data_IF_005509116915
#
_entry.id   IF_005509116915
#
_cell.length_a   1.000
_cell.length_b   1.000
_cell.length_c   1.000
_cell.angle_alpha   90.00
_cell.angle_beta   90.00
_cell.angle_gamma   90.00
#
_symmetry.space_group_name_H-M   'P 1'
#
loop_
_entity.id
_entity.type
_entity.pdbx_description
1 polymer ?
#
# COMPACT_ATOMS: atom_id res chain seq x y z
N UNK A 1 -20.20 57.24 -83.29
CA UNK A 1 -19.75 56.16 -83.73
C UNK A 1 -19.22 55.34 -82.93
N UNK A 2 -19.82 53.94 -82.69
CA UNK A 2 -19.67 52.66 -81.87
C UNK A 2 -18.20 52.62 -81.48
N UNK A 3 -17.85 52.04 -80.30
CA UNK A 3 -17.44 50.33 -79.59
C UNK A 3 -17.45 49.92 -78.85
N UNK A 4 -18.29 49.44 -78.00
CA UNK A 4 -17.96 48.39 -77.10
C UNK A 4 -17.27 48.37 -75.88
N UNK A 5 -18.37 48.51 -74.35
CA UNK A 5 -17.51 47.59 -73.89
C UNK A 5 -17.30 46.40 -73.28
N UNK A 6 -16.47 46.15 -73.04
CA UNK A 6 -15.76 44.75 -72.66
C UNK A 6 -16.01 44.52 -71.11
N UNK A 7 -16.68 43.83 -70.24
CA UNK A 7 -17.09 43.81 -68.83
C UNK A 7 -16.17 42.15 -68.79
N UNK A 8 -15.25 42.52 -68.02
CA UNK A 8 -14.54 40.99 -67.74
C UNK A 8 -15.55 40.70 -66.43
N UNK A 9 -16.45 40.13 -67.05
CA UNK A 9 -17.31 38.96 -65.85
C UNK A 9 -16.26 37.70 -65.51
N UNK A 10 -15.89 38.02 -64.48
CA UNK A 10 -15.21 36.39 -63.28
C UNK A 10 -15.79 36.00 -63.32
N UNK A 11 -15.93 34.59 -64.30
CA UNK A 11 -16.98 33.27 -63.68
C UNK A 11 -16.54 32.74 -61.97
N UNK A 12 -17.86 32.90 -61.37
CA UNK A 12 -17.72 32.46 -60.24
C UNK A 12 -16.88 30.80 -60.23
N UNK A 13 -16.01 30.74 -59.03
CA UNK A 13 -15.54 29.00 -59.39
C UNK A 13 -17.09 28.70 -58.75
N UNK A 14 -16.36 26.58 -59.50
CA UNK A 14 -17.54 25.81 -60.04
C UNK A 14 -17.91 25.80 -58.28
N UNK A 15 -18.94 26.13 -57.68
CA UNK A 15 -19.23 25.30 -56.54
C UNK A 15 -19.14 23.83 -56.57
N UNK A 16 -18.24 22.88 -55.81
CA UNK A 16 -17.49 21.54 -55.49
C UNK A 16 -18.85 21.38 -55.18
N UNK A 17 -19.97 20.37 -55.63
CA UNK A 17 -20.86 19.83 -55.19
C UNK A 17 -20.43 18.73 -53.80
N UNK A 18 -20.85 19.75 -52.60
CA UNK A 18 -20.59 18.94 -51.50
C UNK A 18 -21.48 18.15 -50.76
N UNK A 19 -21.91 17.40 -52.29
CA UNK A 19 -23.22 16.30 -51.85
C UNK A 19 -22.77 15.37 -51.41
N UNK A 20 -23.04 15.10 -49.99
CA UNK A 20 -22.72 13.58 -49.40
C UNK A 20 -21.10 14.06 -48.49
N UNK A 21 -20.46 14.60 -48.82
CA UNK A 21 -19.05 14.67 -47.64
C UNK A 21 -19.39 15.35 -46.06
N UNK A 22 -20.61 15.77 -45.94
CA UNK A 22 -20.85 16.62 -44.80
C UNK A 22 -21.34 15.01 -43.75
N UNK A 23 -22.36 14.46 -44.93
CA UNK A 23 -22.91 13.26 -44.07
C UNK A 23 -21.83 12.57 -43.52
N UNK A 24 -20.74 12.19 -44.57
CA UNK A 24 -19.77 10.86 -44.47
C UNK A 24 -18.92 11.44 -43.21
N UNK A 25 -18.72 12.83 -43.19
CA UNK A 25 -17.63 13.58 -41.85
C UNK A 25 -18.40 13.29 -40.45
N UNK A 26 -19.78 13.80 -40.36
CA UNK A 26 -20.56 13.34 -39.42
C UNK A 26 -20.91 12.28 -38.60
N UNK A 27 -20.77 10.92 -39.64
CA UNK A 27 -20.76 9.63 -39.76
C UNK A 27 -19.45 9.31 -38.98
N UNK A 28 -18.31 9.47 -39.46
CA UNK A 28 -17.24 9.18 -38.79
C UNK A 28 -17.21 10.06 -37.28
N UNK A 29 -17.52 11.33 -37.11
CA UNK A 29 -17.62 12.22 -36.11
C UNK A 29 -18.29 10.99 -35.09
N UNK A 30 -19.49 10.93 -35.10
CA UNK A 30 -20.88 10.01 -34.52
C UNK A 30 -19.23 8.59 -33.95
N UNK A 31 -19.40 7.82 -34.85
CA UNK A 31 -18.57 6.66 -34.55
C UNK A 31 -17.20 6.93 -33.47
N UNK A 32 -16.32 7.93 -33.55
CA UNK A 32 -15.48 8.90 -32.62
C UNK A 32 -16.06 8.93 -31.31
N UNK A 33 -17.21 9.46 -31.49
CA UNK A 33 -17.41 9.67 -30.00
C UNK A 33 -18.58 8.94 -29.37
N UNK A 34 -19.31 7.59 -30.12
CA UNK A 34 -19.50 6.55 -29.54
C UNK A 34 -18.01 5.56 -28.68
N UNK A 35 -16.89 5.68 -29.48
CA UNK A 35 -15.83 4.67 -28.96
C UNK A 35 -15.69 5.79 -27.90
N UNK A 36 -15.35 6.47 -27.99
CA UNK A 36 -14.71 7.61 -26.40
C UNK A 36 -15.91 7.62 -25.87
N UNK A 37 -17.18 7.43 -25.96
CA UNK A 37 -18.29 7.72 -24.37
C UNK A 37 -17.93 6.32 -23.59
N UNK A 38 -17.26 5.07 -25.07
CA UNK A 38 -17.40 3.72 -23.89
C UNK A 38 -16.30 3.69 -23.70
N UNK A 39 -15.23 4.09 -24.10
CA UNK A 39 -13.36 3.95 -23.77
C UNK A 39 -13.65 4.69 -22.09
N UNK A 40 -14.08 5.94 -22.05
CA UNK A 40 -13.89 6.37 -20.99
C UNK A 40 -14.11 5.54 -19.71
N UNK A 41 -15.58 5.51 -19.66
CA UNK A 41 -16.07 4.69 -18.34
C UNK A 41 -15.19 3.64 -18.48
N UNK A 42 -15.37 2.65 -19.38
CA UNK A 42 -14.46 1.56 -18.69
C UNK A 42 -12.62 1.91 -18.64
N UNK A 43 -11.95 3.01 -19.09
CA UNK A 43 -10.76 3.05 -18.16
C UNK A 43 -11.03 3.03 -16.96
N UNK A 44 -11.74 4.13 -16.61
CA UNK A 44 -12.04 4.52 -15.65
C UNK A 44 -12.86 3.11 -14.25
N UNK A 45 -13.36 2.88 -14.77
CA UNK A 45 -13.18 1.16 -13.94
C UNK A 45 -12.16 0.36 -13.57
N UNK A 46 -11.26 0.56 -14.92
CA UNK A 46 -10.07 -0.22 -15.07
C UNK A 46 -9.24 0.87 -13.76
N UNK A 47 -9.16 1.81 -14.18
CA UNK A 47 -8.29 2.74 -12.97
C UNK A 47 -8.67 2.55 -11.95
N UNK A 48 -9.92 2.46 -11.51
CA UNK A 48 -10.86 2.86 -10.05
C UNK A 48 -10.87 0.70 -9.43
N UNK A 49 -10.59 -0.05 -10.20
CA UNK A 49 -10.33 -1.56 -9.72
C UNK A 49 -8.63 -1.11 -9.11
N UNK A 50 -8.19 -0.74 -9.97
CA UNK A 50 -6.18 -0.42 -9.54
C UNK A 50 -6.41 0.34 -8.33
N UNK A 51 -6.90 1.12 -8.26
CA UNK A 51 -6.94 2.05 -7.17
C UNK A 51 -7.79 1.24 -5.81
N UNK A 52 -8.37 0.71 -5.60
CA UNK A 52 -8.87 -0.23 -4.60
C UNK A 52 -7.62 -1.32 -4.36
N UNK A 53 -7.27 -2.24 -5.42
CA UNK A 53 -6.10 -2.83 -5.16
C UNK A 53 -4.95 -1.81 -4.30
N UNK A 54 -4.18 -0.96 -4.45
CA UNK A 54 -3.51 -0.53 -3.81
C UNK A 54 -4.40 -0.34 -2.49
N UNK A 55 -5.26 0.16 -2.09
CA UNK A 55 -6.05 0.17 -1.32
C UNK A 55 -6.02 -0.66 -0.10
N UNK A 56 -6.58 -1.90 -0.86
CA UNK A 56 -6.89 -3.07 -0.05
C UNK A 56 -5.49 -3.54 0.18
N UNK A 57 -4.48 -3.53 -0.79
CA UNK A 57 -3.08 -3.83 -0.36
C UNK A 57 -2.23 -3.35 0.98
N UNK A 58 -2.84 -1.84 1.16
CA UNK A 58 -2.50 -1.15 2.54
C UNK A 58 -2.96 -1.50 3.91
N UNK A 59 -4.57 -1.71 3.41
CA UNK A 59 -5.23 -2.56 4.67
C UNK A 59 -4.54 -3.98 4.27
N UNK A 60 -4.49 -4.53 3.98
CA UNK A 60 -3.68 -6.11 4.62
C UNK A 60 -2.62 -5.56 5.23
N UNK A 61 -1.48 -4.61 4.64
CA UNK A 61 -0.07 -4.55 5.20
C UNK A 61 -0.72 -4.55 7.05
N UNK A 62 -1.44 -3.23 7.15
CA UNK A 62 -1.51 -2.89 8.33
C UNK A 62 -2.28 -4.06 9.08
N UNK A 63 -3.31 -4.53 8.51
CA UNK A 63 -3.80 -6.46 9.19
C UNK A 63 -2.35 -7.12 9.55
N UNK A 64 -1.74 -7.04 8.64
CA UNK A 64 -0.72 -8.17 9.18
C UNK A 64 0.69 -7.57 10.50
N UNK A 65 1.07 -6.06 10.25
CA UNK A 65 1.38 -5.58 10.93
C UNK A 65 1.02 -5.00 12.59
N UNK A 66 -0.46 -5.58 12.53
CA UNK A 66 -1.09 -5.67 13.86
C UNK A 66 -1.39 -6.73 14.12
N UNK A 67 -1.92 -7.75 13.82
CA UNK A 67 -2.11 -8.78 14.58
C UNK A 67 -1.07 -10.06 13.92
N UNK A 68 -0.35 -9.93 13.28
CA UNK A 68 0.83 -11.26 13.23
C UNK A 68 0.45 -12.42 12.43
N UNK A 69 -0.92 -12.32 12.73
CA UNK A 69 -1.32 -14.07 12.16
C UNK A 69 -2.09 -14.25 10.72
N UNK A 70 -2.06 -13.35 9.57
CA UNK A 70 -2.62 -12.79 8.51
C UNK A 70 -3.27 -12.03 8.32
N UNK A 71 -3.83 -11.67 6.98
CA UNK A 71 -5.26 -11.12 6.58
C UNK A 71 -6.42 -11.73 6.51
N UNK A 72 -7.41 -11.10 7.09
CA UNK A 72 -8.99 -11.58 6.29
C UNK A 72 -8.67 -11.44 5.40
N UNK A 73 -9.11 -12.26 4.42
CA UNK A 73 -9.20 -12.14 2.81
C UNK A 73 -10.80 -12.23 2.58
N UNK A 74 -11.56 -12.77 3.70
CA UNK A 74 -13.46 -12.19 3.11
C UNK A 74 -13.32 -10.82 3.34
N UNK A 75 -13.18 -9.60 4.77
CA UNK A 75 -12.80 -9.11 4.66
C UNK A 75 -12.77 -7.88 3.83
N UNK A 76 -11.54 -7.77 3.67
CA UNK A 76 -10.93 -7.39 2.45
C UNK A 76 -11.20 -7.51 0.74
N UNK A 77 -12.05 -8.37 0.32
CA UNK A 77 -12.43 -9.10 -0.76
C UNK A 77 -13.57 -7.89 -0.64
N UNK A 78 -14.73 -8.14 0.36
CA UNK A 78 -15.99 -7.36 0.52
C UNK A 78 -15.82 -5.76 0.49
N UNK A 79 -15.07 -5.61 1.89
CA UNK A 79 -14.57 -3.87 1.58
C UNK A 79 -14.06 -2.89 0.49
N UNK A 80 -13.37 -3.81 -0.44
CA UNK A 80 -13.25 -3.47 -1.58
C UNK A 80 -13.13 -3.46 -2.75
N UNK A 81 -13.96 -4.58 -3.04
CA UNK A 81 -14.12 -5.34 -4.46
C UNK A 81 -15.87 -6.32 -4.48
N UNK A 82 -16.08 -6.60 -3.29
CA UNK A 82 -17.85 -7.37 -3.62
C UNK A 82 -18.54 -6.01 -2.98
N UNK A 83 -18.56 -5.30 -1.82
CA UNK A 83 -19.21 -4.30 -1.63
C UNK A 83 -20.41 -3.40 -2.33
N UNK A 84 -21.33 -2.81 -1.80
CA UNK A 84 -22.30 -2.20 -2.87
C UNK A 84 -22.13 -0.97 -3.43
N UNK A 85 -20.64 -0.88 -3.18
CA UNK A 85 -20.03 0.51 -3.35
C UNK A 85 -19.14 0.36 -4.82
N UNK A 86 -19.08 -1.25 -4.79
CA UNK A 86 -18.41 -1.20 -6.02
C UNK A 86 -19.22 -1.80 -6.85
N UNK A 87 -19.69 -1.50 -8.09
CA UNK A 87 -20.71 -1.85 -8.98
C UNK A 87 -19.57 -1.37 -10.37
N UNK A 88 -18.74 -2.41 -10.53
CA UNK A 88 -18.18 -2.16 -11.86
C UNK A 88 -18.97 -3.08 -12.69
N UNK A 89 -19.46 -2.92 -13.83
CA UNK A 89 -20.14 -3.16 -14.46
C UNK A 89 -19.56 -3.45 -15.82
N UNK A 90 -19.93 -4.43 -16.76
CA UNK A 90 -19.33 -4.21 -18.16
C UNK A 90 -20.56 -3.90 -19.10
N UNK A 91 -20.17 -4.14 -20.20
CA UNK A 91 -21.58 -3.39 -21.30
C UNK A 91 -22.76 -3.78 -21.41
N UNK A 92 -23.45 -5.08 -21.10
CA UNK A 92 -23.87 -5.82 -20.61
C UNK A 92 -24.27 -6.03 -18.99
N UNK A 93 -24.04 -5.00 -18.48
CA UNK A 93 -24.34 -4.97 -16.72
C UNK A 93 -23.92 -5.89 -15.79
N UNK A 94 -23.04 -6.77 -16.67
CA UNK A 94 -23.18 -8.22 -15.46
C UNK A 94 -21.45 -7.64 -14.64
N UNK A 95 -21.42 -8.59 -13.44
CA UNK A 95 -20.65 -7.62 -12.41
C UNK A 95 -18.86 -8.05 -13.64
N UNK A 96 -17.86 -7.26 -13.78
CA UNK A 96 -16.62 -7.24 -14.16
C UNK A 96 -15.87 -7.98 -12.94
N UNK A 97 -16.16 -7.83 -11.54
CA UNK A 97 -15.25 -8.25 -10.53
C UNK A 97 -16.17 -9.33 -10.37
N UNK A 98 -15.56 -10.79 -9.56
CA UNK A 98 -16.37 -11.93 -9.16
C UNK A 98 -15.18 -12.36 -8.05
N UNK A 99 -15.89 -12.85 -6.90
CA UNK A 99 -14.61 -13.58 -6.09
C UNK A 99 -14.28 -14.81 -6.22
N UNK A 100 -14.16 -15.25 -7.52
CA UNK A 100 -12.81 -16.35 -8.01
C UNK A 100 -11.63 -15.63 -9.02
N UNK A 101 -11.90 -13.77 -9.44
CA UNK A 101 -10.97 -13.20 -9.86
C UNK A 101 -10.62 -12.67 -9.46
N UNK A 102 -10.48 -12.39 -7.41
CA UNK A 102 -9.40 -12.04 -7.17
C UNK A 102 -8.60 -12.87 -6.15
N UNK A 103 -7.74 -12.94 -6.81
CA UNK A 103 -6.07 -13.78 -5.71
C UNK A 103 -5.61 -12.79 -4.67
N UNK A 104 -5.56 -13.18 -3.46
CA UNK A 104 -4.49 -12.28 -2.56
C UNK A 104 -3.44 -13.51 -2.22
N UNK A 105 -2.47 -13.17 -1.85
CA UNK A 105 -1.32 -14.21 -1.50
C UNK A 105 -0.15 -13.00 -1.06
N UNK A 106 0.47 -13.83 0.43
CA UNK A 106 1.22 -13.17 0.91
C UNK A 106 2.66 -13.88 1.21
N UNK A 107 3.64 -13.77 0.77
CA UNK A 107 4.83 -14.33 1.11
C UNK A 107 5.95 -13.49 2.11
N UNK A 108 6.73 -14.03 2.57
CA UNK A 108 7.53 -14.06 3.63
C UNK A 108 9.15 -14.43 3.46
N UNK A 109 9.69 -14.92 2.24
CA UNK A 109 10.58 -15.57 1.97
C UNK A 109 11.82 -14.60 2.01
N UNK A 110 11.46 -13.58 1.98
CA UNK A 110 12.78 -12.32 1.78
C UNK A 110 13.07 -11.95 2.75
N UNK A 111 14.57 -11.96 3.06
CA UNK A 111 14.87 -11.40 4.42
C UNK A 111 15.69 -10.35 3.98
N UNK A 112 15.98 -9.22 4.79
CA UNK A 112 17.27 -8.25 4.94
C UNK A 112 18.34 -9.14 4.55
N UNK A 113 19.63 -9.07 3.85
CA UNK A 113 20.84 -9.28 3.88
C UNK A 113 21.20 -8.75 5.36
N UNK A 114 22.79 -9.07 5.72
CA UNK A 114 22.84 -9.02 6.81
C UNK A 114 23.46 -7.54 7.12
N UNK A 115 23.98 -7.63 5.94
CA UNK A 115 24.81 -5.91 6.00
C UNK A 115 23.57 -4.81 6.12
N UNK A 116 22.06 -5.32 5.36
CA UNK A 116 20.97 -4.31 5.56
C UNK A 116 20.40 -4.99 6.84
N UNK A 117 20.51 -5.36 8.00
CA UNK A 117 19.98 -5.62 9.24
C UNK A 117 20.39 -4.63 9.80
N UNK A 118 19.44 -4.37 11.05
CA UNK A 118 19.31 -2.92 12.05
C UNK A 118 21.07 -3.20 12.75
N UNK A 119 21.97 -2.29 12.86
CA UNK A 119 23.50 -2.43 13.33
C UNK A 119 24.46 -2.69 12.21
N UNK A 120 24.06 -3.20 10.84
CA UNK A 120 25.06 -3.95 9.63
C UNK A 120 25.42 -5.54 10.18
N UNK A 121 26.46 -5.58 9.44
CA UNK A 121 27.17 -7.45 9.75
C UNK A 121 27.90 -7.02 11.11
N UNK A 122 27.90 -8.30 11.74
CA UNK A 122 28.77 -8.67 12.54
C UNK A 122 28.60 -9.34 13.95
N UNK A 123 29.31 -10.24 14.52
CA UNK A 123 28.91 -11.04 16.01
C UNK A 123 27.99 -10.40 16.89
N UNK A 124 28.55 -9.47 17.02
CA UNK A 124 27.74 -8.49 18.19
C UNK A 124 26.57 -7.93 18.39
N UNK A 125 26.19 -7.76 17.01
CA UNK A 125 25.17 -7.06 15.98
C UNK A 125 24.06 -8.49 16.00
N UNK A 126 24.86 -9.12 15.13
CA UNK A 126 23.73 -10.46 15.49
C UNK A 126 23.10 -10.73 16.72
N UNK A 127 23.97 -11.02 17.71
CA UNK A 127 23.53 -11.28 19.09
C UNK A 127 22.52 -10.31 19.59
N UNK A 128 22.86 -8.80 19.52
CA UNK A 128 21.99 -7.90 19.63
C UNK A 128 20.59 -7.69 19.31
N UNK A 129 20.57 -8.10 17.67
CA UNK A 129 18.96 -8.53 17.10
C UNK A 129 18.65 -9.07 17.55
N UNK A 130 18.91 -10.48 17.93
CA UNK A 130 18.54 -11.90 18.49
C UNK A 130 17.65 -11.51 20.05
N UNK A 131 18.74 -10.99 20.78
CA UNK A 131 18.09 -10.40 22.13
C UNK A 131 17.41 -9.31 22.16
N UNK A 132 17.30 -8.05 21.63
CA UNK A 132 16.22 -7.22 21.02
C UNK A 132 15.16 -7.59 20.49
N UNK A 133 15.32 -8.41 19.50
CA UNK A 133 14.58 -8.83 18.82
C UNK A 133 13.67 -7.98 17.43
N UNK A 134 15.05 -7.23 17.27
CA UNK A 134 14.97 -5.97 16.48
C UNK A 134 15.33 -6.59 14.79
N UNK A 135 15.74 -8.09 14.66
CA UNK A 135 16.29 -8.17 13.54
C UNK A 135 14.68 -8.60 12.45
N UNK A 136 15.52 -8.07 10.99
CA UNK A 136 13.88 -8.49 10.25
C UNK A 136 14.00 -10.52 10.54
N UNK A 137 12.41 -10.62 10.50
CA UNK A 137 12.40 -12.08 10.30
C UNK A 137 12.10 -12.29 9.37
N UNK A 138 11.53 -11.46 7.96
CA UNK A 138 10.90 -11.43 6.71
C UNK A 138 10.25 -10.46 6.25
N UNK A 139 10.66 -9.84 4.90
CA UNK A 139 9.71 -8.85 4.51
C UNK A 139 8.77 -9.78 4.08
N UNK A 140 7.37 -8.91 4.56
CA UNK A 140 6.40 -9.58 4.18
C UNK A 140 5.61 -8.80 2.84
N UNK A 141 5.38 -9.26 1.96
CA UNK A 141 5.10 -8.76 0.33
C UNK A 141 3.38 -9.71 0.29
N UNK A 142 2.85 -8.46 -0.13
CA UNK A 142 0.99 -8.73 -0.49
C UNK A 142 0.90 -8.39 -1.53
N UNK A 143 0.30 -9.31 -2.51
CA UNK A 143 0.40 -9.15 -3.85
C UNK A 143 -1.11 -9.36 -3.96
N UNK A 144 -2.09 -8.73 -4.50
CA UNK A 144 -3.41 -8.51 -5.00
C UNK A 144 -3.54 -8.78 -6.49
N UNK A 145 -3.75 -9.62 -7.15
CA UNK A 145 -4.52 -9.83 -8.41
C UNK A 145 -6.27 -10.21 -8.90
N UNK A 146 -6.31 -8.81 -9.55
CA UNK A 146 -7.56 -9.18 -10.02
C UNK A 146 -7.49 -9.40 -11.22
N UNK A 147 -8.79 -10.21 -12.11
CA UNK A 147 -8.93 -10.45 -13.36
C UNK A 147 -10.05 -9.87 -14.20
N UNK A 148 -10.70 -8.75 -14.13
CA UNK A 148 -11.57 -8.08 -14.92
C UNK A 148 -12.28 -9.16 -15.83
N UNK A 149 -13.47 -10.00 -15.43
CA UNK A 149 -14.09 -10.92 -16.81
C UNK A 149 -15.13 -10.10 -17.26
N UNK A 150 -15.10 -10.48 -18.75
CA UNK A 150 -16.29 -9.38 -19.72
C UNK A 150 -17.32 -10.36 -20.01
N UNK A 151 -18.45 -10.28 -20.45
CA UNK A 151 -19.30 -10.92 -21.06
C UNK A 151 -19.47 -10.60 -22.37
N UNK A 152 -18.77 -11.31 -23.28
CA UNK A 152 -18.55 -11.87 -24.79
C UNK A 152 -20.61 -11.52 -25.53
N UNK A 153 -20.53 -10.07 -25.78
CA UNK A 153 -21.40 -9.87 -26.56
C UNK A 153 -20.85 -10.83 -28.08
N UNK A 154 -21.87 -11.55 -28.25
CA UNK A 154 -21.72 -12.56 -29.13
C UNK A 154 -22.59 -12.24 -30.20
N UNK A 155 -21.69 -11.74 -31.25
CA UNK A 155 -22.92 -11.10 -32.87
C UNK A 155 -22.84 -12.20 -33.79
N UNK A 156 -24.34 -13.16 -32.99
CA UNK A 156 -24.83 -14.35 -33.65
C UNK A 156 -25.69 -13.86 -34.91
N UNK A 157 -25.44 -12.72 -35.60
CA UNK A 157 -25.74 -12.17 -36.77
C UNK A 157 -24.89 -11.43 -37.65
N UNK A 158 -25.03 -11.26 -39.30
CA UNK A 158 -24.53 -10.44 -39.56
C UNK A 158 -24.88 -8.88 -39.64
N UNK A 159 -24.56 -8.20 -38.41
CA UNK A 159 -24.93 -6.87 -38.34
C UNK A 159 -23.54 -6.54 -38.84
N UNK A 160 -23.48 -5.36 -40.38
CA UNK A 160 -22.21 -4.99 -40.66
C UNK A 160 -21.82 -4.08 -40.13
N UNK A 161 -22.54 -3.42 -38.64
CA UNK A 161 -22.04 -2.22 -38.23
C UNK A 161 -21.43 -2.38 -36.88
N UNK A 162 -20.73 -2.81 -36.26
CA UNK A 162 -20.54 -3.03 -34.42
C UNK A 162 -19.36 -2.19 -35.17
N UNK A 163 -19.06 -0.90 -34.63
CA UNK A 163 -17.95 -0.09 -34.65
C UNK A 163 -17.02 -0.25 -33.93
N UNK A 164 -16.48 -1.73 -33.63
CA UNK A 164 -14.99 -2.27 -33.07
C UNK A 164 -15.21 -2.28 -31.19
N UNK A 165 -16.62 -2.06 -30.82
CA UNK A 165 -16.96 -1.95 -29.71
C UNK A 165 -16.75 -3.57 -29.16
N UNK A 166 -16.67 -4.40 -29.61
CA UNK A 166 -16.70 -6.11 -29.14
C UNK A 166 -14.61 -5.87 -28.76
N UNK A 167 -13.80 -5.03 -29.18
CA UNK A 167 -12.83 -4.72 -28.46
C UNK A 167 -12.36 -4.46 -26.73
N UNK A 168 -13.36 -4.12 -26.35
CA UNK A 168 -14.12 -3.77 -24.85
C UNK A 168 -14.23 -5.06 -24.39
N UNK A 169 -15.62 -5.90 -25.14
CA UNK A 169 -15.63 -7.44 -23.98
C UNK A 169 -14.31 -8.63 -24.29
N UNK A 170 -13.48 -8.37 -25.20
CA UNK A 170 -13.02 -9.42 -25.51
C UNK A 170 -11.59 -9.65 -24.39
N UNK A 171 -11.39 -8.14 -23.97
CA UNK A 171 -9.93 -8.07 -22.95
C UNK A 171 -9.87 -8.81 -21.76
N UNK A 172 -8.54 -9.14 -22.07
CA UNK A 172 -7.98 -10.89 -20.81
C UNK A 172 -7.11 -9.63 -20.27
N UNK A 173 -7.38 -8.40 -19.00
CA UNK A 173 -6.71 -7.71 -18.16
C UNK A 173 -6.32 -8.72 -16.84
N UNK A 174 -4.80 -8.68 -16.43
CA UNK A 174 -4.79 -8.93 -15.36
C UNK A 174 -3.88 -7.50 -14.23
N UNK A 175 -4.81 -7.29 -13.61
CA UNK A 175 -4.06 -6.22 -12.87
C UNK A 175 -3.58 -6.74 -11.48
N UNK A 176 -2.21 -6.54 -11.34
CA UNK A 176 -1.11 -7.18 -10.01
C UNK A 176 -1.07 -5.46 -9.53
N UNK A 177 -0.90 -5.72 -8.22
CA UNK A 177 -0.32 -4.23 -7.11
C UNK A 177 0.32 -5.39 -5.81
N UNK A 178 1.23 -5.16 -5.14
CA UNK A 178 1.56 -5.55 -4.72
C UNK A 178 2.65 -4.27 -3.19
N UNK A 179 2.68 -4.75 -2.36
CA UNK A 179 2.94 -4.05 -1.23
C UNK A 179 3.62 -4.99 -0.01
N UNK A 180 5.30 -4.40 0.07
CA UNK A 180 6.17 -5.00 0.58
C UNK A 180 6.73 -4.43 2.10
N UNK A 181 6.60 -4.67 3.41
CA UNK A 181 6.52 -4.10 4.68
C UNK A 181 7.51 -5.30 5.27
N UNK A 182 8.38 -4.59 6.14
CA UNK A 182 8.82 -5.36 7.26
C UNK A 182 8.08 -5.54 8.69
N UNK A 183 7.43 -6.35 9.01
CA UNK A 183 7.19 -6.84 10.42
C UNK A 183 8.09 -7.37 11.28
N UNK A 184 7.13 -7.00 12.68
CA UNK A 184 7.63 -7.85 13.72
C UNK A 184 8.81 -7.31 14.68
N UNK A 185 9.54 -6.52 13.53
CA UNK A 185 10.98 -6.01 14.27
C UNK A 185 10.65 -5.16 15.20
N UNK A 186 11.41 -5.14 16.50
CA UNK A 186 11.39 -4.62 17.64
C UNK A 186 9.58 -4.03 18.12
N UNK A 187 8.30 -4.93 17.54
CA UNK A 187 6.99 -4.63 18.05
C UNK A 187 6.94 -5.45 19.55
N UNK A 188 6.30 -4.66 20.36
CA UNK A 188 5.89 -4.88 21.24
C UNK A 188 4.33 -4.44 21.60
N UNK A 189 3.62 -5.16 22.65
CA UNK A 189 2.13 -4.77 22.94
C UNK A 189 1.76 -4.31 24.10
N UNK A 190 2.90 -4.55 24.83
CA UNK A 190 3.58 -3.73 26.18
C UNK A 190 4.77 -2.79 25.85
N UNK A 191 4.99 -2.02 26.78
CA UNK A 191 6.08 -0.73 27.28
C UNK A 191 7.24 -2.12 28.16
N UNK A 192 6.30 -2.72 29.17
CA UNK A 192 7.14 -3.75 30.06
C UNK A 192 7.54 -5.12 29.10
N UNK A 193 7.13 -5.14 28.16
CA UNK A 193 7.84 -6.33 27.15
C UNK A 193 8.67 -5.87 25.99
N UNK A 194 9.22 -4.56 26.18
CA UNK A 194 9.99 -3.52 25.92
C UNK A 194 11.23 -3.52 26.74
N UNK A 195 10.95 -2.68 28.14
CA UNK A 195 11.79 -3.07 29.27
C UNK A 195 12.63 -3.81 29.51
N UNK A 196 11.53 -5.58 29.69
CA UNK A 196 12.48 -6.67 29.67
C UNK A 196 13.02 -7.20 28.85
N UNK A 197 12.72 -6.61 27.39
CA UNK A 197 13.31 -7.06 26.46
C UNK A 197 14.95 -6.38 26.43
N UNK A 198 14.95 -5.47 27.18
CA UNK A 198 16.12 -4.50 26.78
C UNK A 198 16.94 -4.17 27.87
N UNK A 199 16.14 -4.66 28.85
CA UNK A 199 16.82 -5.37 30.29
C UNK A 199 17.81 -6.50 30.23
N UNK A 200 17.13 -7.45 29.84
CA UNK A 200 17.30 -8.98 29.40
C UNK A 200 19.03 -9.32 28.75
N UNK A 201 19.14 -8.10 27.95
CA UNK A 201 20.51 -8.53 26.73
C UNK A 201 21.49 -8.57 27.66
N UNK A 202 22.37 -10.00 27.33
CA UNK A 202 23.51 -10.00 27.83
C UNK A 202 24.47 -8.78 27.13
N UNK A 203 24.81 -9.01 26.20
CA UNK A 203 25.59 -7.88 25.64
C UNK A 203 25.08 -6.73 25.77
N UNK A 204 24.13 -6.33 26.00
CA UNK A 204 23.63 -4.95 25.99
C UNK A 204 24.25 -3.82 27.30
N UNK A 205 23.55 -4.74 28.44
CA UNK A 205 23.59 -3.98 29.35
C UNK A 205 23.97 -5.27 30.56
N UNK A 206 23.41 -6.52 30.76
CA UNK A 206 22.96 -7.34 31.81
C UNK A 206 24.23 -7.53 32.35
N UNK A 207 25.41 -7.87 31.86
CA UNK A 207 26.96 -8.32 31.95
C UNK A 207 27.39 -7.05 32.77
N UNK A 208 27.34 -5.77 32.13
CA UNK A 208 27.74 -4.44 32.86
C UNK A 208 27.58 -3.67 33.80
N UNK A 209 26.05 -4.49 34.32
CA UNK A 209 25.08 -4.07 35.15
C UNK A 209 25.38 -4.90 36.44
N UNK A 210 25.39 -6.46 36.43
CA UNK A 210 25.69 -7.67 37.06
C UNK A 210 27.22 -7.08 37.94
N UNK A 211 28.02 -6.90 36.83
CA UNK A 211 29.48 -6.57 37.14
C UNK A 211 29.65 -5.00 38.24
N UNK A 212 29.15 -4.00 37.87
CA UNK A 212 28.22 -2.96 38.86
C UNK A 212 27.80 -3.32 39.86
N UNK A 213 26.77 -4.27 39.66
CA UNK A 213 25.62 -4.43 41.35
C UNK A 213 27.19 -5.34 42.34
N UNK A 214 27.67 -6.15 41.36
CA UNK A 214 29.01 -7.00 42.40
C UNK A 214 29.66 -5.85 42.79
N UNK A 215 30.13 -4.99 42.52
CA UNK A 215 31.28 -4.14 42.92
C UNK A 215 30.32 -2.67 44.03
N UNK A 216 29.24 -2.58 43.96
CA UNK A 216 28.47 -1.61 44.18
C UNK A 216 27.98 -2.68 45.85
N UNK A 217 27.41 -4.06 45.83
CA UNK A 217 27.39 -4.96 46.89
C UNK A 217 28.81 -4.77 47.95
N UNK A 218 29.82 -5.00 47.54
CA UNK A 218 30.90 -4.60 47.86
C UNK A 218 31.28 -3.54 49.23
N UNK A 219 31.25 -2.26 47.89
CA UNK A 219 30.75 -0.66 48.63
C UNK A 219 30.26 -0.47 50.09
N UNK A 220 29.11 -1.44 49.12
CA UNK A 220 27.76 -1.15 50.34
C UNK A 220 28.29 -1.97 51.99
N UNK A 221 28.48 -3.08 51.24
CA UNK A 221 28.83 -4.01 53.34
C UNK A 221 29.73 -3.04 53.76
N UNK A 222 30.83 -2.70 53.33
CA UNK A 222 31.90 -1.38 54.08
C UNK A 222 31.70 -0.04 53.98
N UNK A 223 30.77 0.60 53.17
CA UNK A 223 29.99 1.68 53.96
C UNK A 223 28.72 1.72 54.56
N UNK A 224 28.14 0.89 54.32
CA UNK A 224 26.81 0.79 55.36
C UNK A 224 26.10 1.33 56.66
N UNK A 225 27.86 0.73 57.80
CA UNK A 225 28.00 1.36 59.15
C UNK A 225 27.91 2.83 59.33
N UNK A 226 29.02 2.78 58.04
CA UNK A 226 29.34 4.98 57.72
C UNK A 226 28.41 5.59 57.89
N UNK A 227 27.61 5.29 56.79
CA UNK A 227 26.53 5.77 55.97
C UNK A 227 25.40 5.63 56.60
N UNK A 228 24.76 4.77 57.83
CA UNK A 228 23.88 4.53 58.51
C UNK A 228 24.19 5.94 59.66
N UNK A 229 25.09 6.47 60.04
CA UNK A 229 25.49 7.35 60.80
C UNK A 229 24.72 9.02 60.68
N UNK A 230 24.82 9.00 59.18
CA UNK A 230 24.21 9.97 58.44
C UNK A 230 23.11 9.79 57.97
N UNK A 231 22.42 9.01 57.98
CA UNK A 231 20.88 8.42 57.78
C UNK A 231 21.06 8.77 55.98
N UNK A 232 21.79 8.20 55.19
CA UNK A 232 21.72 8.72 53.64
C UNK A 232 21.36 7.15 52.92
N UNK A 233 20.16 7.34 52.40
CA UNK A 233 19.42 6.09 51.11
C UNK A 233 20.52 5.10 50.67
N UNK A 234 20.02 3.86 50.97
CA UNK A 234 20.76 2.30 50.36
C UNK A 234 21.21 3.10 48.91
N UNK A 235 21.99 2.32 48.16
CA UNK A 235 22.25 2.30 46.24
C UNK A 235 20.96 1.59 46.00
N UNK A 236 20.37 2.32 44.64
CA UNK A 236 19.30 1.47 43.59
C UNK A 236 19.80 0.96 42.92
N UNK A 237 19.42 -0.67 42.67
CA UNK A 237 20.11 -1.29 42.04
C UNK A 237 19.30 -1.66 40.73
N UNK A 238 18.14 -1.29 40.93
CA UNK A 238 17.42 -1.35 39.41
C UNK A 238 17.20 0.28 38.73
N UNK A 239 18.08 0.30 38.04
CA UNK A 239 18.15 1.60 36.88
C UNK A 239 17.71 1.38 35.98
N UNK A 240 17.06 0.46 35.67
CA UNK A 240 16.11 0.46 33.97
C UNK A 240 14.67 0.38 34.66
N UNK A 241 14.24 -0.47 35.66
CA UNK A 241 12.01 0.15 36.00
C UNK A 241 11.73 1.44 36.00
N UNK A 242 12.70 2.64 36.72
CA UNK A 242 12.18 3.51 36.71
C UNK A 242 11.65 4.25 35.80
N UNK A 243 12.53 4.05 34.74
CA UNK A 243 11.92 4.24 33.20
C UNK A 243 11.20 3.75 32.64
N UNK A 244 10.56 2.84 33.12
CA UNK A 244 9.54 1.98 32.08
C UNK A 244 8.67 2.79 32.33
N UNK A 245 8.01 3.08 31.11
CA UNK A 245 6.61 3.55 30.69
C UNK A 245 6.94 5.15 30.94
N UNK A 246 8.15 5.56 30.91
CA UNK A 246 8.48 7.18 31.17
C UNK A 246 8.18 7.65 28.91
N UNK A 247 7.19 8.14 28.88
CA UNK A 247 7.61 9.60 27.94
C UNK A 247 7.86 10.80 28.39
N UNK A 248 8.72 11.27 27.62
CA UNK A 248 9.17 12.59 27.51
C UNK A 248 7.84 13.65 27.28
N UNK A 249 8.16 14.67 28.63
CA UNK A 249 6.70 15.07 28.29
C UNK A 249 5.86 15.93 27.05
N UNK A 250 7.40 16.51 26.61
CA UNK A 250 6.71 16.53 25.14
C UNK A 250 6.05 16.13 24.39
N UNK A 251 5.94 14.54 24.63
CA UNK A 251 5.15 13.33 23.52
C UNK A 251 3.30 13.63 24.69
N UNK A 252 3.38 14.55 25.42
CA UNK A 252 2.13 14.13 26.07
C UNK A 252 1.70 15.32 26.24
N UNK A 253 2.19 16.57 25.58
CA UNK A 253 1.29 17.73 25.07
C UNK A 253 0.60 17.28 24.22
N UNK A 254 -0.50 17.52 24.59
CA UNK A 254 -1.85 17.70 23.69
C UNK A 254 -1.94 18.76 23.13
N UNK A 255 -1.53 19.16 21.63
CA UNK A 255 -2.14 20.20 20.65
C UNK A 255 -2.75 21.06 21.05
N UNK A 256 -2.73 22.17 21.81
CA UNK A 256 -3.75 23.27 22.24
C UNK A 256 -4.19 23.69 21.25
N UNK A 257 -4.91 23.48 20.21
CA UNK A 257 -4.93 24.72 19.15
C UNK A 257 -6.09 25.24 19.89
N UNK A 258 -5.12 26.55 20.26
CA UNK A 258 -5.86 28.31 19.75
C UNK A 258 -6.80 28.15 18.65
#
# INVERSE_FOLDING_TARGET
MTLFALGFIKKPPPVQHQSGQSVVEALVLMLVLIVMFTAIPWLGRVSDIGLQQANASRYAAFQLARHGEGVDERELKHRFFLGQQHQWKDRVNEDMIKNDSIHITIDREKQLSEQSQPGGDGHHQSILRREWQIGDQGIASIHINTRPQYTKTGASSDESMSPGLSFFDQQVLNIQRHISILTGAAHSSTDLSSHQRAGQSSLAWKEAAEASYESSAKVTDVAAPVDAAWDRPQPVFDWLTPWAGQLPAHHLEVERKD
#
